data_IF_880515506668
#
_entry.id   IF_880515506668
#
_cell.length_a   1.000
_cell.length_b   1.000
_cell.length_c   1.000
_cell.angle_alpha   90.00
_cell.angle_beta   90.00
_cell.angle_gamma   90.00
#
_symmetry.space_group_name_H-M   'P 1'
#
loop_
_entity.id
_entity.type
_entity.pdbx_description
1 polymer ?
#
# COMPACT_ATOMS: atom_id res chain seq x y z
N UNK A 1 12.96 12.23 -20.93
CA UNK A 1 13.60 11.65 -19.88
C UNK A 1 12.88 10.49 -19.28
N UNK A 2 12.35 9.14 -19.02
CA UNK A 2 11.87 8.47 -17.84
C UNK A 2 12.19 8.45 -16.81
N UNK A 3 12.15 9.09 -15.56
CA UNK A 3 12.52 8.55 -14.18
C UNK A 3 11.42 7.56 -13.69
N UNK A 4 12.48 6.75 -13.16
CA UNK A 4 11.77 5.29 -12.61
C UNK A 4 12.66 5.44 -11.47
N UNK A 5 11.46 5.32 -9.69
CA UNK A 5 12.79 5.63 -9.19
C UNK A 5 11.62 4.38 -8.14
N UNK A 6 12.44 3.23 -7.37
CA UNK A 6 11.92 2.76 -6.19
C UNK A 6 12.19 3.45 -5.20
N UNK A 7 10.71 3.62 -3.96
CA UNK A 7 10.31 4.89 -3.04
C UNK A 7 9.54 3.47 -2.27
N UNK A 8 10.13 3.85 -0.64
CA UNK A 8 9.51 3.35 0.33
C UNK A 8 8.27 4.30 0.69
N UNK A 9 7.25 3.54 0.92
CA UNK A 9 5.68 4.09 1.51
C UNK A 9 6.23 5.44 2.33
N UNK A 10 6.86 5.24 3.35
CA UNK A 10 7.50 6.63 4.34
C UNK A 10 7.86 7.40 3.67
N UNK A 11 8.89 7.40 2.38
CA UNK A 11 9.26 8.49 1.80
C UNK A 11 8.37 9.63 0.87
N UNK A 12 7.33 9.29 1.02
CA UNK A 12 6.32 9.92 0.18
C UNK A 12 5.87 10.86 1.39
N UNK A 13 4.99 12.09 0.37
CA UNK A 13 4.65 13.17 1.35
C UNK A 13 3.00 12.50 1.51
N UNK A 14 2.34 13.15 2.57
CA UNK A 14 1.46 12.69 3.35
C UNK A 14 0.51 12.52 1.94
N UNK A 15 -0.40 13.68 0.99
CA UNK A 15 -0.79 13.50 0.30
C UNK A 15 -1.07 12.07 -0.98
N UNK A 16 0.47 11.88 -1.13
CA UNK A 16 0.43 10.53 -1.89
C UNK A 16 0.35 9.32 -1.36
N UNK A 17 1.06 9.36 0.10
CA UNK A 17 0.45 7.93 1.02
C UNK A 17 -1.00 7.64 0.88
N UNK A 18 -1.64 8.63 0.88
CA UNK A 18 -3.44 8.66 1.53
C UNK A 18 -3.78 8.33 -0.17
N UNK A 19 -3.23 8.75 -1.32
CA UNK A 19 -3.54 7.72 -2.69
C UNK A 19 -2.90 6.81 -3.03
N UNK A 20 -1.92 5.69 -2.27
CA UNK A 20 -1.68 4.82 -1.71
C UNK A 20 -1.93 4.06 -1.27
N UNK A 21 -2.71 4.59 -0.15
CA UNK A 21 -3.35 3.57 1.06
C UNK A 21 -4.72 2.70 0.19
N UNK A 22 -5.23 4.16 -0.67
CA UNK A 22 -6.57 3.88 -1.51
C UNK A 22 -6.09 2.87 -2.27
N UNK A 23 -5.25 3.33 -2.81
CA UNK A 23 -4.79 1.89 -4.18
C UNK A 23 -4.45 1.07 -3.50
N UNK A 24 -3.66 0.45 -2.64
CA UNK A 24 -3.50 -0.60 -1.81
C UNK A 24 -5.01 -1.32 -1.61
N UNK A 25 -5.90 -0.70 -0.59
CA UNK A 25 -7.07 -0.84 -0.33
C UNK A 25 -7.81 -1.74 -1.96
N UNK A 26 -7.83 -1.03 -2.87
CA UNK A 26 -8.50 -1.51 -3.82
C UNK A 26 -8.03 -2.69 -4.74
N UNK A 27 -6.74 -2.86 -4.30
CA UNK A 27 -5.80 -3.68 -5.27
C UNK A 27 -5.81 -5.23 -4.25
N UNK A 28 -5.57 -4.50 -3.35
CA UNK A 28 -5.60 -6.04 -2.02
C UNK A 28 -6.41 -6.46 -1.58
N UNK A 29 -7.87 -5.25 -1.33
CA UNK A 29 -9.26 -6.05 -0.41
C UNK A 29 -9.52 -7.46 -0.98
N UNK A 30 -9.66 -7.45 -1.96
CA UNK A 30 -10.11 -8.69 -2.92
C UNK A 30 -9.55 -10.17 -2.15
N UNK A 31 -8.18 -9.90 -1.77
CA UNK A 31 -7.68 -10.85 -1.07
C UNK A 31 -7.08 -10.78 -0.32
N UNK A 32 -8.00 -9.94 0.80
CA UNK A 32 -8.13 -10.09 2.41
C UNK A 32 -9.19 -10.34 3.00
N UNK A 33 -9.35 -11.65 3.69
CA UNK A 33 -11.01 -11.37 4.33
C UNK A 33 -10.63 -10.42 5.78
N UNK A 34 -11.36 -9.06 5.05
CA UNK A 34 -11.12 -7.76 5.78
C UNK A 34 -12.48 -8.33 6.75
N UNK A 35 -12.92 -7.70 8.26
CA UNK A 35 -14.04 -7.96 8.62
C UNK A 35 -14.27 -6.64 8.42
N UNK A 36 -15.79 -6.81 8.53
CA UNK A 36 -16.27 -5.40 8.29
C UNK A 36 -16.34 -4.42 9.07
N UNK A 37 -15.70 -4.08 10.25
CA UNK A 37 -15.53 -3.61 11.25
C UNK A 37 -14.10 -2.91 11.08
N UNK A 38 -13.37 -3.47 10.43
CA UNK A 38 -12.14 -2.67 9.79
C UNK A 38 -11.93 -1.24 9.70
N UNK A 39 -12.05 -0.56 10.09
CA UNK A 39 -11.79 0.99 10.36
C UNK A 39 -10.14 1.60 9.34
N UNK A 40 -10.64 2.73 8.42
CA UNK A 40 -9.30 3.48 7.55
C UNK A 40 -8.23 3.66 8.85
N UNK A 41 -8.39 3.83 9.94
CA UNK A 41 -6.80 3.82 10.61
C UNK A 41 -6.13 2.44 10.97
N UNK A 42 -7.26 1.28 11.00
CA UNK A 42 -6.29 0.25 11.09
C UNK A 42 -5.51 0.05 9.76
N UNK A 43 -6.36 -0.34 8.34
CA UNK A 43 -5.64 -0.22 7.20
C UNK A 43 -4.62 1.08 7.18
N UNK A 44 -4.57 2.15 7.47
CA UNK A 44 -3.35 3.03 7.27
C UNK A 44 -2.53 2.61 8.12
N UNK A 45 -2.41 2.21 9.40
CA UNK A 45 -1.68 2.06 10.37
C UNK A 45 -0.81 0.72 9.79
N UNK A 46 -1.56 -0.97 9.38
CA UNK A 46 -0.97 -1.63 8.79
C UNK A 46 0.19 -1.61 7.61
N UNK A 47 -0.76 -0.89 6.17
CA UNK A 47 0.44 -0.42 5.37
C UNK A 47 1.29 0.58 6.11
N UNK A 48 1.36 1.70 7.09
CA UNK A 48 2.57 2.51 7.47
C UNK A 48 3.76 1.56 7.66
N UNK A 49 2.82 0.32 8.47
CA UNK A 49 3.78 -0.38 9.32
C UNK A 49 4.91 -1.58 7.99
N UNK A 50 3.48 -1.95 7.22
CA UNK A 50 4.37 -3.06 5.77
C UNK A 50 5.44 -1.63 5.35
N UNK A 51 4.98 -0.41 5.25
CA UNK A 51 6.21 0.00 4.88
C UNK A 51 6.63 -0.21 3.23
N UNK A 52 5.67 -0.69 2.48
CA UNK A 52 6.20 -1.41 0.91
C UNK A 52 7.05 -0.18 0.52
N UNK A 53 7.60 -1.12 -0.49
CA UNK A 53 8.53 -0.47 -1.81
C UNK A 53 7.51 -0.38 -3.07
N UNK A 54 7.37 0.66 -3.46
CA UNK A 54 6.70 1.54 -4.55
C UNK A 54 7.45 1.71 -5.48
N UNK A 55 7.15 1.75 -7.37
CA UNK A 55 8.00 1.84 -8.38
C UNK A 55 6.67 3.25 -8.52
N UNK A 56 7.23 4.15 -8.44
CA UNK A 56 7.21 5.31 -9.08
C UNK A 56 7.85 5.26 -10.25
N UNK A 57 6.88 6.12 -11.98
CA UNK A 57 7.26 6.35 -12.80
C UNK A 57 6.21 7.28 -13.67
N UNK A 58 7.54 8.08 -13.97
CA UNK A 58 6.76 9.33 -14.82
C UNK A 58 7.31 9.35 -15.88
N UNK A 59 6.49 9.30 -17.41
CA UNK A 59 6.67 9.81 -18.53
C UNK A 59 5.53 10.66 -18.71
N UNK A 60 4.78 10.53 -19.25
CA UNK A 60 3.63 11.65 -20.04
C UNK A 60 2.40 10.91 -18.43
N UNK A 61 2.23 10.18 -18.20
CA UNK A 61 1.59 9.73 -16.99
C UNK A 61 2.06 9.37 -15.63
N UNK A 62 1.54 9.79 -14.64
CA UNK A 62 2.37 9.23 -12.75
C UNK A 62 1.94 8.10 -12.66
N UNK A 63 2.65 7.27 -12.71
CA UNK A 63 1.75 5.62 -12.59
C UNK A 63 3.03 5.41 -10.99
N UNK A 64 1.97 5.22 -10.06
CA UNK A 64 2.19 4.30 -8.99
C UNK A 64 2.16 2.63 -8.80
N UNK A 65 3.23 2.19 -8.77
CA UNK A 65 2.47 0.54 -8.27
C UNK A 65 3.55 0.21 -7.37
N UNK A 66 2.74 -0.77 -6.95
CA UNK A 66 3.77 -2.15 -5.57
C UNK A 66 4.39 -3.20 -6.19
N UNK A 67 5.74 -2.81 -5.59
CA UNK A 67 6.72 -3.43 -6.01
C UNK A 67 6.37 -5.14 -6.02
N UNK A 68 6.53 -6.00 -6.72
CA UNK A 68 6.45 -7.17 -6.57
C UNK A 68 7.26 -7.91 -5.78
N UNK A 69 8.23 -7.76 -5.57
CA UNK A 69 9.08 -8.27 -4.61
C UNK A 69 8.00 -7.57 -3.05
N UNK A 70 7.58 -6.43 -2.91
CA UNK A 70 7.49 -5.56 -1.67
C UNK A 70 5.83 -6.41 -1.29
N UNK A 71 4.90 -7.18 -2.31
CA UNK A 71 3.42 -7.11 -2.36
C UNK A 71 3.37 -8.41 -2.18
N UNK A 72 4.02 -9.62 -1.81
CA UNK A 72 3.96 -10.60 -0.84
C UNK A 72 3.78 -10.22 0.89
N UNK A 73 5.29 -9.52 0.84
CA UNK A 73 5.22 -9.18 2.24
C UNK A 73 3.97 -7.67 2.63
N UNK A 74 3.78 -7.21 2.12
CA UNK A 74 2.60 -6.43 2.21
C UNK A 74 0.87 -6.84 1.96
N UNK A 75 0.91 -8.27 1.60
CA UNK A 75 -0.16 -8.96 1.63
C UNK A 75 -0.23 -9.43 2.80
N UNK A 76 1.01 -10.68 3.34
CA UNK A 76 1.09 -10.93 4.40
C UNK A 76 1.22 -10.29 5.92
N UNK A 77 1.33 -8.95 5.56
CA UNK A 77 1.43 -8.15 6.91
C UNK A 77 -0.13 -7.33 7.20
N UNK A 78 -0.84 -7.24 6.20
CA UNK A 78 -2.34 -7.10 6.10
C UNK A 78 -3.12 -7.87 6.80
N UNK A 79 -2.93 -9.43 6.35
CA UNK A 79 -3.26 -10.50 6.82
C UNK A 79 -3.51 -10.33 8.12
N UNK A 80 -2.27 -10.45 8.40
CA UNK A 80 -1.64 -10.79 10.14
C UNK A 80 -2.39 -9.43 10.72
N UNK A 81 -2.37 -8.30 10.58
CA UNK A 81 -3.05 -6.84 11.38
C UNK A 81 -4.77 -6.88 10.80
N UNK A 82 -5.20 -7.27 9.92
CA UNK A 82 -6.18 -7.16 9.50
C UNK A 82 -7.20 -8.11 10.35
N UNK A 83 -6.85 -9.61 10.41
CA UNK A 83 -7.00 -10.21 10.70
C UNK A 83 -7.45 -10.45 12.23
N UNK A 84 -6.28 -9.68 13.09
CA UNK A 84 -6.50 -9.61 14.39
C UNK A 84 -7.35 -8.15 14.78
N UNK A 85 -7.82 -7.49 14.12
CA UNK A 85 -8.68 -6.30 14.81
C UNK A 85 -9.76 -6.97 14.80
N UNK A 86 -10.24 -7.95 15.13
CA UNK A 86 -11.69 -8.89 15.75
C UNK A 86 -11.35 -8.97 16.99
#
# INVERSE_FOLDING_TARGET
>A
MSASSHRSFSSLCSTMQELVIQLIQEDLHPFLQVPPTTTEEVWCRAIRTANPTLFCHYTDIFTIKICPESRSGLLQRLQQELSAAS
#
